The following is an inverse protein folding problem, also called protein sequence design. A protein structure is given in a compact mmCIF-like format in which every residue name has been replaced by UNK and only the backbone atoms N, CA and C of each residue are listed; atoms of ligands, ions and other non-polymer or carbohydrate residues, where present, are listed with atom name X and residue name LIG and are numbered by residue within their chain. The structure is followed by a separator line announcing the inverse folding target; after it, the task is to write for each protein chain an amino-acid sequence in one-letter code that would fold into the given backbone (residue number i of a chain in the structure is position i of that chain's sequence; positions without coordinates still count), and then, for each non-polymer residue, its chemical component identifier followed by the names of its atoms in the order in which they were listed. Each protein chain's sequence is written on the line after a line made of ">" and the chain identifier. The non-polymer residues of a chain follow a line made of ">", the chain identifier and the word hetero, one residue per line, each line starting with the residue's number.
data_IF_480293597954
#
_entry.id   IF_480293597954
#
_cell.length_a   1.000
_cell.length_b   1.000
_cell.length_c   1.000
_cell.angle_alpha   90.00
_cell.angle_beta   90.00
_cell.angle_gamma   90.00
#
_symmetry.space_group_name_H-M   'P 1'
#
loop_
_entity.id
_entity.type
_entity.pdbx_description
1 polymer ?
#
# COMPACT_ATOMS: atom_id res chain seq x y z
N UNK A 1 5.06 17.09 -10.93
CA UNK A 1 5.62 16.89 -9.83
C UNK A 1 7.10 16.85 -9.60
N UNK A 2 7.55 17.35 -8.44
CA UNK A 2 9.13 16.87 -8.20
C UNK A 2 9.30 15.73 -8.68
N UNK A 3 10.42 15.23 -8.39
CA UNK A 3 10.64 13.77 -7.73
C UNK A 3 10.37 13.26 -6.28
N UNK A 4 10.87 13.83 -5.10
CA UNK A 4 9.79 13.36 -4.40
C UNK A 4 8.55 12.78 -4.21
N UNK A 5 7.56 13.83 -4.93
CA UNK A 5 6.19 13.86 -4.85
C UNK A 5 5.81 12.16 -5.76
N UNK A 6 6.64 12.35 -7.00
CA UNK A 6 6.54 11.28 -8.27
C UNK A 6 6.91 9.60 -7.06
N UNK A 7 7.86 9.72 -6.38
CA UNK A 7 8.23 8.66 -5.68
C UNK A 7 7.34 8.14 -4.74
N UNK A 8 6.80 9.22 -3.92
CA UNK A 8 5.82 9.18 -2.67
C UNK A 8 4.10 8.47 -3.13
N UNK A 9 3.93 9.12 -4.73
CA UNK A 9 2.67 8.50 -5.59
C UNK A 9 2.90 7.03 -6.10
N UNK A 10 4.51 6.75 -6.44
CA UNK A 10 4.62 5.87 -6.97
C UNK A 10 4.99 4.78 -5.82
N UNK A 11 5.15 4.92 -4.13
CA UNK A 11 5.25 3.70 -3.39
C UNK A 11 3.93 3.51 -2.96
N UNK A 12 2.63 4.65 -3.32
CA UNK A 12 1.32 4.20 -2.49
C UNK A 12 0.58 3.36 -3.59
N UNK A 13 1.08 3.40 -4.73
CA UNK A 13 0.37 2.61 -5.64
C UNK A 13 0.72 1.25 -5.80
N UNK A 14 1.89 1.26 -5.56
CA UNK A 14 2.53 0.00 -5.36
C UNK A 14 2.14 -1.08 -3.85
N UNK A 15 2.27 -0.16 -2.96
CA UNK A 15 1.58 -1.06 -2.39
C UNK A 15 0.19 -1.74 -2.63
N UNK A 16 -0.51 -0.52 -2.59
CA UNK A 16 -2.17 -1.18 -3.39
C UNK A 16 -2.30 -2.21 -4.21
N UNK A 17 -1.51 -2.12 -5.15
CA UNK A 17 -0.93 -2.88 -6.43
C UNK A 17 -0.97 -4.53 -6.03
N UNK A 18 0.29 -4.68 -4.82
CA UNK A 18 0.73 -5.48 -4.40
C UNK A 18 -0.30 -6.21 -3.45
N UNK A 19 -0.74 -5.64 -1.95
CA UNK A 19 -1.85 -6.00 -1.52
C UNK A 19 -3.10 -6.63 -2.30
N UNK A 20 -4.22 -5.13 -3.23
CA UNK A 20 -4.66 -5.97 -3.86
C UNK A 20 -4.93 -8.07 -4.85
N UNK A 21 -3.45 -7.69 -5.30
CA UNK A 21 -3.09 -8.29 -6.18
C UNK A 21 -2.77 -9.80 -5.21
N UNK A 22 -2.21 -9.85 -4.22
CA UNK A 22 -1.62 -11.00 -3.31
C UNK A 22 -3.07 -11.66 -2.59
N UNK A 23 -4.11 -10.83 -2.11
CA UNK A 23 -4.91 -10.93 -0.73
C UNK A 23 -6.09 -11.46 -2.06
N UNK A 24 -6.54 -10.88 -3.33
CA UNK A 24 -7.28 -11.61 -4.34
C UNK A 24 -7.04 -12.69 -4.57
N UNK A 25 -5.53 -12.83 -4.82
CA UNK A 25 -5.41 -14.20 -5.56
C UNK A 25 -5.53 -15.30 -4.47
N UNK A 26 -4.84 -14.95 -3.09
CA UNK A 26 -5.04 -15.73 -1.72
C UNK A 26 -6.55 -16.47 -1.91
N UNK A 27 -7.39 -15.34 -1.55
CA UNK A 27 -9.05 -15.88 -1.99
C UNK A 27 -9.57 -16.53 -2.88
N UNK A 28 -8.98 -16.43 -4.29
CA UNK A 28 -9.40 -17.27 -5.53
C UNK A 28 -8.82 -18.64 -5.41
N UNK A 29 -7.68 -18.62 -4.57
CA UNK A 29 -6.77 -20.24 -4.47
C UNK A 29 -7.31 -21.25 -3.37
N UNK A 30 -7.79 -20.04 -1.61
CA UNK A 30 -8.14 -21.29 -0.97
C UNK A 30 -9.53 -21.38 -1.30
N UNK A 31 -10.48 -20.32 -1.92
CA UNK A 31 -12.37 -20.56 -2.24
C UNK A 31 -12.02 -22.09 -2.82
N UNK A 32 -11.04 -22.28 -4.00
CA UNK A 32 -10.82 -23.60 -5.10
C UNK A 32 -10.49 -24.52 -4.02
N UNK A 33 -10.06 -24.76 -2.81
CA UNK A 33 -9.22 -25.81 -1.67
C UNK A 33 -8.13 -25.99 -2.30
N UNK A 34 -7.21 -25.15 -3.12
CA UNK A 34 -5.62 -25.53 -3.66
C UNK A 34 -5.11 -25.40 -2.45
N UNK A 35 -5.02 -25.06 -1.18
CA UNK A 35 -4.39 -25.44 -0.41
C UNK A 35 -4.76 -26.14 1.15
N UNK A 36 -4.33 -27.30 1.54
CA UNK A 36 -4.39 -27.74 2.66
C UNK A 36 -4.43 -26.78 4.16
N UNK A 37 -4.93 -26.64 5.04
CA UNK A 37 -5.26 -25.65 6.19
C UNK A 37 -3.50 -26.04 6.70
N UNK A 38 -3.11 -27.22 7.01
CA UNK A 38 -1.69 -27.16 7.14
C UNK A 38 -0.44 -26.82 6.29
N UNK A 39 -0.73 -26.77 5.37
CA UNK A 39 0.35 -25.39 4.19
C UNK A 39 0.14 -24.44 4.40
N UNK A 40 -1.14 -24.00 4.66
CA UNK A 40 -1.19 -22.51 4.88
C UNK A 40 -0.87 -21.10 4.81
N UNK A 41 0.24 -21.27 6.25
CA UNK A 41 1.17 -20.81 6.71
C UNK A 41 2.64 -20.88 5.99
N UNK A 42 3.11 -21.80 5.20
CA UNK A 42 4.13 -22.13 4.45
C UNK A 42 3.81 -21.16 3.07
N UNK A 43 2.54 -21.31 2.61
CA UNK A 43 1.63 -20.97 1.14
C UNK A 43 1.79 -19.19 1.38
N UNK A 44 1.17 -19.08 2.34
CA UNK A 44 1.55 -17.62 2.82
C UNK A 44 2.74 -16.77 2.80
N UNK A 45 3.58 -17.20 3.21
CA UNK A 45 5.39 -17.29 3.39
C UNK A 45 5.83 -16.97 2.11
N UNK A 46 5.58 -18.34 0.87
CA UNK A 46 6.08 -18.18 -0.49
C UNK A 46 5.60 -17.18 -1.16
N UNK A 47 4.07 -16.63 -1.25
CA UNK A 47 3.48 -15.84 -1.57
C UNK A 47 4.16 -14.38 -1.16
N UNK A 48 4.81 -14.11 -0.22
CA UNK A 48 5.41 -13.18 0.43
C UNK A 48 4.38 -12.02 1.15
N UNK A 49 3.62 -12.44 2.07
CA UNK A 49 2.30 -12.03 2.86
C UNK A 49 2.62 -11.51 3.64
N UNK A 50 3.31 -11.38 4.67
CA UNK A 50 3.96 -11.12 5.49
C UNK A 50 4.66 -9.76 5.33
N UNK A 51 5.51 -9.60 4.12
CA UNK A 51 6.42 -8.12 3.35
C UNK A 51 5.33 -7.36 3.01
N UNK A 52 4.37 -7.79 1.87
CA UNK A 52 3.19 -7.08 1.73
C UNK A 52 2.62 -6.27 2.87
N UNK A 53 2.13 -7.31 3.84
CA UNK A 53 1.60 -6.74 5.04
C UNK A 53 2.25 -5.19 5.59
N UNK A 54 3.66 -5.45 5.83
CA UNK A 54 4.81 -4.90 6.41
C UNK A 54 5.09 -3.69 5.27
N UNK A 55 5.38 -3.51 4.36
CA UNK A 55 5.73 -2.78 3.50
C UNK A 55 3.92 -1.79 3.61
N UNK A 56 3.17 -2.03 4.07
CA UNK A 56 2.09 -0.66 4.19
C UNK A 56 2.58 0.07 5.03
N UNK A 57 3.34 -0.25 5.91
CA UNK A 57 3.97 1.25 6.86
C UNK A 57 4.42 2.15 5.78
N UNK A 58 4.03 3.72 6.78
CA UNK A 58 4.13 4.80 5.84
C UNK A 58 3.21 4.95 5.20
N UNK A 59 2.45 4.31 4.64
CA UNK A 59 1.24 4.67 3.27
C UNK A 59 0.48 5.91 3.63
N UNK A 60 -0.07 6.39 4.83
CA UNK A 60 -0.69 7.20 5.14
C UNK A 60 -0.15 8.81 5.52
N UNK A 61 1.04 8.32 5.78
CA UNK A 61 2.11 9.49 5.44
C UNK A 61 2.68 9.97 4.26
N UNK A 62 2.84 8.57 3.09
CA UNK A 62 3.20 9.22 1.56
C UNK A 62 1.74 9.87 1.23
N UNK A 63 0.50 9.17 2.08
CA UNK A 63 -0.92 9.53 1.29
C UNK A 63 -1.00 11.21 1.48
N UNK A 64 -0.48 11.98 2.76
CA UNK A 64 -1.04 13.01 3.48
C UNK A 64 0.16 14.05 2.18
N UNK A 65 1.51 13.62 2.27
CA UNK A 65 2.08 14.26 1.65
C UNK A 65 1.52 14.72 -0.06
N UNK A 66 0.89 13.73 -0.68
CA UNK A 66 0.70 13.96 -1.70
C UNK A 66 -0.46 14.98 -1.65
N UNK A 67 -1.37 14.44 -0.94
CA UNK A 67 -2.75 15.63 -0.43
C UNK A 67 -2.23 16.88 -0.35
N UNK A 68 -1.32 17.02 0.38
CA UNK A 68 -0.36 18.81 0.72
C UNK A 68 0.39 18.95 -0.64
N UNK A 69 1.16 18.14 -1.61
CA UNK A 69 1.27 18.70 -3.02
C UNK A 69 0.06 18.72 -3.80
N UNK A 70 -0.91 17.79 -3.53
CA UNK A 70 -1.88 18.37 -4.81
C UNK A 70 -2.87 19.36 -4.33
N UNK A 71 -2.91 19.59 -3.37
CA UNK A 71 -4.04 20.85 -2.76
C UNK A 71 -3.47 21.89 -2.31
N UNK A 72 -1.99 22.08 -1.90
CA UNK A 72 -1.27 23.15 -1.41
C UNK A 72 -1.87 23.00 -0.22
N UNK A 73 -2.19 22.36 0.96
CA UNK A 73 -3.07 21.99 2.40
C UNK A 73 -1.78 23.26 3.00
N UNK A 74 -0.56 23.05 2.87
CA UNK A 74 0.38 23.55 3.64
C UNK A 74 -0.02 25.05 3.62
N UNK A 75 0.30 25.69 2.24
CA UNK A 75 0.21 26.74 1.95
C UNK A 75 -0.66 27.94 2.33
N UNK A 76 -2.11 27.03 2.45
CA UNK A 76 -3.24 26.96 2.73
C UNK A 76 -3.71 27.29 4.28
N UNK A 77 -3.07 26.93 4.77
CA UNK A 77 -2.64 26.66 6.43
C UNK A 77 -1.62 27.76 6.87
N UNK A 78 -0.90 28.08 6.17
CA UNK A 78 -0.46 29.25 6.39
C UNK A 78 -0.78 30.60 6.14
N UNK A 79 -1.32 30.83 4.82
CA UNK A 79 -2.20 31.65 4.55
C UNK A 79 -3.17 32.34 5.77
N UNK A 80 -3.98 31.03 6.57
CA UNK A 80 -4.85 31.37 7.61
C UNK A 80 -4.18 31.89 8.81
N UNK A 81 -2.76 31.58 8.82
CA UNK A 81 -2.48 31.95 10.19
C UNK A 81 -1.72 33.33 10.33
N UNK A 82 -1.80 33.77 8.77
CA UNK A 82 -0.99 35.23 9.39
C UNK A 82 -2.44 36.59 9.24
#
# INVERSE_FOLDING_TARGET
>A
FDAPALAALSRIFAREAAFKVAEEGLRLVVGAAGVNEAEMPAFETSLGLPVIHRAQAGLIPDMDYIADVLYGRVAKRTAVAA
#
